data_IF_579584162041
#
_entry.id   IF_579584162041
#
_cell.length_a   1.000
_cell.length_b   1.000
_cell.length_c   1.000
_cell.angle_alpha   90.00
_cell.angle_beta   90.00
_cell.angle_gamma   90.00
#
_symmetry.space_group_name_H-M   'P 1'
#
loop_
_entity.id
_entity.type
_entity.pdbx_description
1 polymer ?
#
# COMPACT_ATOMS: atom_id res chain seq x y z
N UNK A 1 -13.91 23.24 -34.28
CA UNK A 1 -13.97 22.15 -32.76
C UNK A 1 -12.69 22.37 -32.06
N UNK A 2 -12.89 23.72 -30.91
CA UNK A 2 -11.36 23.49 -30.58
C UNK A 2 -10.92 22.82 -29.95
N UNK A 3 -9.52 22.54 -29.94
CA UNK A 3 -9.10 21.32 -29.20
C UNK A 3 -8.91 21.74 -27.98
N UNK A 4 -9.66 20.76 -26.93
CA UNK A 4 -9.76 20.93 -25.83
C UNK A 4 -8.89 21.06 -25.40
N UNK A 5 -7.78 21.79 -24.33
CA UNK A 5 -6.72 21.87 -23.79
C UNK A 5 -6.77 20.82 -22.36
N UNK A 6 -5.84 19.61 -22.73
CA UNK A 6 -6.16 18.74 -21.81
C UNK A 6 -5.72 19.77 -20.18
N UNK A 7 -6.67 19.34 -19.48
CA UNK A 7 -6.57 19.75 -18.30
C UNK A 7 -5.08 19.42 -17.39
N UNK A 8 -4.13 20.26 -16.72
CA UNK A 8 -3.02 19.92 -16.12
C UNK A 8 -3.48 18.91 -15.29
N UNK A 9 -3.30 17.82 -15.39
CA UNK A 9 -3.48 16.28 -13.99
C UNK A 9 -3.24 16.99 -12.81
N UNK A 10 -4.39 16.66 -12.15
CA UNK A 10 -4.33 17.16 -10.36
C UNK A 10 -2.98 17.02 -9.91
N UNK A 11 -2.18 18.01 -9.77
CA UNK A 11 -1.58 17.31 -8.97
C UNK A 11 -1.05 16.48 -7.28
N UNK A 12 -2.63 16.13 -7.03
CA UNK A 12 -3.11 15.14 -6.33
C UNK A 12 -3.16 13.64 -6.81
N UNK A 13 -3.59 13.88 -8.10
CA UNK A 13 -3.36 12.32 -8.76
C UNK A 13 -2.57 12.13 -9.71
N UNK A 14 -1.65 12.55 -10.04
CA UNK A 14 -0.19 12.46 -9.83
C UNK A 14 0.44 11.89 -8.47
N UNK A 15 0.51 12.49 -7.61
CA UNK A 15 0.99 12.17 -6.20
C UNK A 15 0.17 10.40 -5.92
N UNK A 16 -0.77 10.42 -6.20
CA UNK A 16 -1.76 8.96 -5.99
C UNK A 16 -1.00 8.11 -6.90
N UNK A 17 -0.80 8.37 -7.78
CA UNK A 17 0.03 7.06 -8.81
C UNK A 17 1.02 6.94 -8.46
N UNK A 18 1.88 7.87 -8.10
CA UNK A 18 3.18 7.63 -7.37
C UNK A 18 3.13 6.52 -6.05
N UNK A 19 2.24 7.00 -5.46
CA UNK A 19 2.10 6.16 -4.33
C UNK A 19 1.47 4.39 -4.87
N UNK A 20 0.76 4.76 -5.35
CA UNK A 20 0.31 3.46 -5.77
C UNK A 20 1.12 2.74 -6.46
N UNK A 21 2.43 3.09 -7.39
CA UNK A 21 3.17 2.44 -7.92
C UNK A 21 4.55 2.20 -7.07
N UNK A 22 4.72 2.61 -6.01
CA UNK A 22 5.92 2.24 -4.76
C UNK A 22 5.09 1.12 -4.20
N UNK A 23 3.50 1.37 -3.58
CA UNK A 23 3.41 0.61 -3.03
C UNK A 23 3.17 -0.89 -4.15
N UNK A 24 3.08 -1.14 -5.58
CA UNK A 24 3.03 -1.93 -5.94
C UNK A 24 4.32 -3.09 -5.89
N UNK A 25 5.56 -2.18 -6.13
CA UNK A 25 6.70 -2.73 -6.63
C UNK A 25 7.30 -3.04 -5.11
N UNK A 26 6.62 -2.06 -3.87
CA UNK A 26 6.89 -2.62 -2.30
C UNK A 26 6.59 -4.14 -1.82
N UNK A 27 4.99 -4.25 -2.76
CA UNK A 27 4.69 -5.37 -2.83
C UNK A 27 4.71 -6.66 -3.69
N UNK A 28 5.46 -6.45 -4.44
CA UNK A 28 6.35 -7.29 -5.64
C UNK A 28 7.52 -7.53 -4.79
N UNK A 29 8.51 -7.09 -4.17
CA UNK A 29 9.55 -7.01 -3.73
C UNK A 29 9.51 -7.86 -2.70
N UNK A 30 8.09 -7.84 -1.97
CA UNK A 30 7.89 -8.36 -0.16
C UNK A 30 8.45 -8.16 0.72
N UNK A 31 8.68 -6.19 0.28
CA UNK A 31 9.21 -5.29 1.52
C UNK A 31 7.79 -4.95 2.30
N UNK A 32 7.97 -5.64 3.42
CA UNK A 32 6.99 -5.12 4.40
C UNK A 32 6.57 -4.05 4.47
N UNK A 33 7.95 -3.41 5.29
CA UNK A 33 7.65 -1.91 5.89
C UNK A 33 7.53 -1.13 4.53
N UNK A 34 8.12 -1.07 3.20
CA UNK A 34 7.41 0.04 2.56
C UNK A 34 6.02 0.13 2.44
N UNK A 35 5.52 -1.29 2.03
CA UNK A 35 4.09 -1.75 2.07
C UNK A 35 3.90 -1.22 3.15
N UNK A 36 3.44 -1.07 3.67
CA UNK A 36 2.85 -0.51 5.17
C UNK A 36 3.20 0.98 4.87
N UNK A 37 4.20 1.32 4.69
CA UNK A 37 4.31 2.95 4.78
C UNK A 37 3.40 3.49 3.79
N UNK A 38 3.43 3.14 2.07
CA UNK A 38 3.04 3.23 1.03
C UNK A 38 1.12 3.20 1.20
N UNK A 39 1.02 2.57 2.12
CA UNK A 39 -0.15 1.91 2.00
C UNK A 39 -1.03 3.53 3.33
N UNK A 40 -0.01 3.47 4.48
CA UNK A 40 -0.66 4.26 5.59
C UNK A 40 -0.99 5.74 4.43
N UNK A 41 0.19 6.43 3.97
CA UNK A 41 -0.04 7.42 3.03
C UNK A 41 -1.16 7.37 2.07
N UNK A 42 -0.88 6.64 1.30
CA UNK A 42 -2.01 6.41 0.17
C UNK A 42 -3.62 6.37 1.04
N UNK A 43 -3.49 6.32 2.42
CA UNK A 43 -5.53 5.81 3.10
C UNK A 43 -5.26 7.33 3.64
N UNK A 44 -4.47 8.05 4.05
CA UNK A 44 -4.28 9.47 4.57
C UNK A 44 -4.87 10.56 3.08
N UNK A 45 -4.06 10.22 2.36
CA UNK A 45 -4.37 11.03 1.27
C UNK A 45 -6.32 10.96 0.92
N UNK A 46 -6.44 9.24 0.96
CA UNK A 46 -7.81 9.05 0.44
C UNK A 46 -8.65 9.56 1.19
N UNK A 47 -8.24 9.84 2.11
CA UNK A 47 -9.28 10.95 3.37
C UNK A 47 -9.55 12.24 3.01
N UNK A 48 -8.35 12.21 2.20
CA UNK A 48 -8.17 13.99 2.18
C UNK A 48 -8.91 14.67 0.46
N UNK A 49 -8.70 13.53 -0.35
CA UNK A 49 -10.21 13.64 -1.23
C UNK A 49 -11.29 14.63 -1.41
N UNK A 50 -11.58 15.35 -2.09
CA UNK A 50 -12.65 16.48 -1.99
C UNK A 50 -13.76 15.09 -3.08
N UNK A 51 -15.03 15.52 -3.00
CA UNK A 51 -15.97 15.22 -3.52
C UNK A 51 -15.71 15.07 -5.38
N UNK A 52 -14.89 16.25 -6.27
CA UNK A 52 -14.59 15.72 -7.21
C UNK A 52 -14.01 14.74 -7.62
N UNK A 53 -13.18 14.43 -6.57
CA UNK A 53 -12.30 13.30 -6.66
C UNK A 53 -12.52 11.73 -6.64
N UNK A 54 -13.74 11.35 -6.43
CA UNK A 54 -14.89 10.69 -6.24
C UNK A 54 -14.33 8.71 -6.45
N UNK A 55 -13.63 8.80 -7.95
CA UNK A 55 -13.31 7.75 -8.85
C UNK A 55 -11.61 7.49 -8.45
N UNK A 56 -11.02 8.77 -8.03
CA UNK A 56 -9.54 8.35 -7.33
C UNK A 56 -9.68 7.59 -5.78
N UNK A 57 -10.73 8.30 -5.15
CA UNK A 57 -11.04 7.41 -3.71
C UNK A 57 -11.34 6.23 -4.02
N UNK A 58 -12.00 5.65 -4.56
CA UNK A 58 -12.36 4.22 -5.49
C UNK A 58 -11.26 3.62 -5.68
N UNK A 59 -9.92 4.18 -6.49
CA UNK A 59 -9.29 3.54 -6.73
C UNK A 59 -8.05 3.46 -5.32
N UNK A 60 -7.93 4.55 -4.16
CA UNK A 60 -7.17 4.40 -3.36
C UNK A 60 -7.72 3.73 -3.11
N UNK A 61 -9.02 3.16 -2.32
CA UNK A 61 -9.42 1.89 -1.61
C UNK A 61 -9.20 0.80 -2.00
N UNK A 62 -9.28 0.69 -3.64
CA UNK A 62 -8.57 -1.09 -4.01
C UNK A 62 -7.62 -1.13 -3.67
N UNK A 63 -6.23 -0.17 -3.71
CA UNK A 63 -4.96 -0.84 -3.59
C UNK A 63 -4.90 -0.75 -2.58
N UNK A 64 -5.06 0.04 -1.70
CA UNK A 64 -5.19 -0.66 0.28
C UNK A 64 -5.56 -1.68 0.43
N UNK A 65 -6.95 -1.69 0.07
CA UNK A 65 -7.39 -3.28 0.02
C UNK A 65 -6.19 -4.56 -0.31
N UNK A 66 -5.97 -3.93 -1.34
CA UNK A 66 -4.87 -5.21 -2.11
C UNK A 66 -3.37 -5.30 -1.04
N UNK A 67 -3.39 -4.18 -0.71
CA UNK A 67 -1.79 -3.99 -0.21
C UNK A 67 -2.17 -4.89 1.30
N UNK A 68 -3.15 -4.82 1.68
CA UNK A 68 -3.66 -5.74 2.89
C UNK A 68 -3.50 -7.19 2.80
N UNK A 69 -4.10 -7.75 2.13
CA UNK A 69 -3.94 -8.69 1.48
C UNK A 69 -2.48 -9.49 1.37
N UNK A 70 -1.71 -8.47 0.24
CA UNK A 70 -0.22 -8.88 0.23
C UNK A 70 0.43 -9.50 1.77
N UNK A 71 -0.05 -8.32 2.86
CA UNK A 71 0.63 -8.08 4.06
C UNK A 71 0.32 -9.68 4.80
N UNK A 72 -1.13 -9.37 4.86
CA UNK A 72 -1.96 -10.68 5.48
C UNK A 72 -1.30 -12.33 5.06
N UNK A 73 -1.04 -12.37 3.62
CA UNK A 73 -0.48 -13.71 2.93
C UNK A 73 1.21 -13.67 3.51
N UNK A 74 1.72 -12.24 3.19
CA UNK A 74 3.22 -12.42 3.75
C UNK A 74 3.33 -13.34 5.39
N UNK A 75 2.41 -12.45 6.14
CA UNK A 75 2.69 -12.48 7.53
C UNK A 75 2.29 -14.41 7.78
N UNK A 76 1.10 -14.51 7.38
CA UNK A 76 0.84 -16.12 7.21
C UNK A 76 1.95 -17.04 6.78
N UNK A 77 2.75 -16.81 5.70
CA UNK A 77 3.57 -17.23 5.38
C UNK A 77 4.94 -17.23 6.10
N UNK A 78 5.47 -15.92 7.23
CA UNK A 78 6.01 -16.19 7.95
C UNK A 78 6.12 -16.35 9.80
N UNK A 79 4.68 -16.64 10.00
CA UNK A 79 3.82 -17.43 10.67
C UNK A 79 4.20 -19.29 10.79
N UNK A 80 3.77 -19.70 9.46
CA UNK A 80 3.90 -21.34 8.43
C UNK A 80 5.55 -21.31 8.87
N UNK A 81 6.95 -20.55 8.96
CA UNK A 81 7.89 -20.97 8.76
C UNK A 81 8.23 -20.74 10.21
N UNK A 82 8.32 -19.59 11.04
CA UNK A 82 8.44 -19.53 12.17
C UNK A 82 7.94 -20.74 12.85
N UNK A 83 7.38 -21.39 12.75
CA UNK A 83 6.17 -22.87 13.77
C UNK A 83 7.10 -24.14 12.83
N UNK A 84 7.27 -23.82 11.72
CA UNK A 84 8.52 -25.30 11.69
C UNK A 84 9.84 -25.06 11.96
N UNK A 85 10.44 -23.79 12.74
CA UNK A 85 11.31 -23.61 13.22
C UNK A 85 11.50 -22.88 14.71
N UNK A 86 11.41 -23.84 15.70
CA UNK A 86 10.99 -23.06 16.73
C UNK A 86 12.05 -22.26 17.16
N UNK A 87 13.48 -22.36 16.77
CA UNK A 87 14.76 -21.88 17.28
C UNK A 87 14.51 -20.21 16.46
N UNK A 88 13.85 -20.10 15.56
CA UNK A 88 13.72 -18.61 14.66
C UNK A 88 12.48 -17.78 15.53
N UNK A 89 11.67 -18.97 16.10
CA UNK A 89 10.34 -18.15 16.78
C UNK A 89 11.05 -17.65 18.45
N UNK A 90 11.57 -18.34 18.77
CA UNK A 90 12.36 -17.44 19.89
C UNK A 90 13.48 -16.54 19.94
N UNK A 91 13.91 -15.57 18.87
CA UNK A 91 14.31 -14.74 18.69
C UNK A 91 13.60 -13.29 18.27
N UNK A 92 12.32 -13.74 17.64
CA UNK A 92 11.23 -12.64 17.07
C UNK A 92 10.54 -12.46 18.44
N UNK A 93 10.58 -13.40 19.71
CA UNK A 93 9.61 -13.10 21.40
C UNK A 93 10.68 -12.37 21.67
N UNK A 94 12.19 -12.68 21.73
CA UNK A 94 13.52 -12.06 22.41
C UNK A 94 13.52 -10.30 22.28
N UNK A 95 13.10 -9.81 20.44
CA UNK A 95 12.83 -8.30 20.39
C UNK A 95 11.41 -7.80 21.01
N UNK A 96 10.77 -8.09 21.34
CA UNK A 96 9.41 -7.59 21.37
C UNK A 96 9.30 -7.29 22.92
N UNK A 97 10.32 -7.78 24.29
CA UNK A 97 10.12 -7.76 25.49
C UNK A 97 11.17 -6.32 26.13
#
# INVERSE_FOLDING_TARGET
>A
MTPQAARPADPALLHFAMLADRLTDAAIREDMVQTLISTADLDRMARSLGPDQREAAIHARKLVAQAIEVLENALARGMATARRDPRQAAYVTAGAA
#
